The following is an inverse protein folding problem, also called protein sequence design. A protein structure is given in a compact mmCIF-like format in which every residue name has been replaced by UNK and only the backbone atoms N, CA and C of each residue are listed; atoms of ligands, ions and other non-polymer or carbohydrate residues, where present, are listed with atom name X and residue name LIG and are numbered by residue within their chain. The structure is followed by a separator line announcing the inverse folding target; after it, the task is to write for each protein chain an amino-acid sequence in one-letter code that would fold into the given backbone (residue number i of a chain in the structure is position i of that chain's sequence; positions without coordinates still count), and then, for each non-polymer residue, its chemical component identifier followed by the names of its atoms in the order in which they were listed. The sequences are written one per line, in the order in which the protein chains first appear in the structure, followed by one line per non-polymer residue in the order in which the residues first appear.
data_IF_756844983592
#
_entry.id   IF_756844983592
#
_cell.length_a   1.000
_cell.length_b   1.000
_cell.length_c   1.000
_cell.angle_alpha   90.00
_cell.angle_beta   90.00
_cell.angle_gamma   90.00
#
_symmetry.space_group_name_H-M   'P 1'
#
loop_
_entity.id
_entity.type
_entity.pdbx_description
1 polymer ?
#
# COMPACT_ATOMS: atom_id res chain seq x y z
N UNK A 1 18.03 -30.69 55.60
CA UNK A 1 17.77 -30.60 53.90
C UNK A 1 16.42 -29.94 53.15
N UNK A 2 15.14 -30.60 54.12
CA UNK A 2 13.97 -29.87 53.78
C UNK A 2 14.07 -28.78 53.44
N UNK A 3 14.35 -27.70 53.89
CA UNK A 3 14.25 -25.87 54.08
C UNK A 3 14.69 -26.00 52.80
N UNK A 4 16.09 -26.94 51.85
CA UNK A 4 16.68 -26.12 50.75
C UNK A 4 15.87 -26.24 49.67
N UNK A 5 15.26 -27.53 49.69
CA UNK A 5 14.81 -28.51 48.88
C UNK A 5 13.52 -27.43 48.42
N UNK A 6 12.64 -27.15 49.80
CA UNK A 6 11.27 -26.41 49.30
C UNK A 6 12.20 -25.27 48.47
N UNK A 7 12.48 -24.11 48.91
CA UNK A 7 12.92 -23.09 48.14
C UNK A 7 13.58 -23.34 47.02
N UNK A 8 13.93 -24.37 46.68
CA UNK A 8 14.58 -24.69 44.91
C UNK A 8 13.32 -25.04 44.20
N UNK A 9 12.29 -26.09 45.46
CA UNK A 9 10.52 -26.07 44.45
C UNK A 9 10.42 -25.07 43.99
N UNK A 10 9.95 -24.26 45.17
CA UNK A 10 9.53 -22.76 45.13
C UNK A 10 10.19 -21.48 44.00
N UNK A 11 11.13 -21.69 43.64
CA UNK A 11 12.01 -20.81 42.63
C UNK A 11 11.79 -21.77 41.14
N UNK A 12 11.49 -23.24 40.92
CA UNK A 12 11.51 -23.96 39.76
C UNK A 12 9.57 -23.41 39.77
N UNK A 13 8.77 -23.24 40.28
CA UNK A 13 7.94 -22.87 40.10
C UNK A 13 7.20 -21.53 40.18
N UNK A 14 8.08 -20.31 40.17
CA UNK A 14 8.03 -19.20 40.31
C UNK A 14 8.82 -19.02 38.56
N UNK A 15 9.84 -19.62 38.21
CA UNK A 15 10.07 -19.38 37.28
C UNK A 15 8.91 -20.45 35.88
N UNK A 16 8.16 -21.51 36.42
CA UNK A 16 7.63 -21.61 35.21
C UNK A 16 6.57 -20.99 35.28
N UNK A 17 6.08 -19.97 36.60
CA UNK A 17 4.93 -19.35 35.96
C UNK A 17 5.20 -17.94 35.10
N UNK A 18 6.20 -17.60 35.66
CA UNK A 18 7.46 -16.74 34.47
C UNK A 18 7.58 -16.40 33.28
N UNK A 19 7.51 -17.54 33.00
CA UNK A 19 8.04 -18.44 31.58
C UNK A 19 6.38 -18.47 30.83
N UNK A 20 5.25 -19.21 31.80
CA UNK A 20 4.17 -18.91 31.18
C UNK A 20 3.08 -18.17 31.03
N UNK A 21 3.58 -16.60 31.81
CA UNK A 21 2.94 -15.65 31.60
C UNK A 21 3.68 -14.60 30.60
N UNK A 22 5.06 -14.90 30.12
CA UNK A 22 6.07 -14.54 28.87
C UNK A 22 5.80 -14.92 27.40
N UNK A 23 5.18 -16.23 27.37
CA UNK A 23 4.28 -16.73 26.51
C UNK A 23 3.04 -16.37 25.98
N UNK A 24 2.10 -16.06 27.47
CA UNK A 24 1.20 -15.28 27.10
C UNK A 24 1.17 -13.93 26.36
N UNK A 25 2.19 -13.22 26.77
CA UNK A 25 2.45 -11.60 26.14
C UNK A 25 3.15 -11.77 25.07
N UNK A 26 4.17 -12.44 24.76
CA UNK A 26 4.71 -12.82 23.40
C UNK A 26 3.99 -12.45 22.01
N UNK A 27 3.78 -11.90 21.14
CA UNK A 27 2.92 -11.77 20.40
C UNK A 27 3.38 -13.26 19.26
N UNK A 28 1.96 -13.85 19.26
CA UNK A 28 2.51 -15.48 18.53
C UNK A 28 2.07 -14.59 17.22
N UNK A 29 3.38 -14.67 15.76
CA UNK A 29 3.14 -14.65 14.45
C UNK A 29 4.34 -15.70 14.17
N UNK A 30 3.64 -16.29 12.83
CA UNK A 30 4.70 -17.16 11.85
C UNK A 30 6.03 -16.24 11.45
N UNK A 31 6.51 -14.92 11.27
CA UNK A 31 6.91 -14.53 11.64
C UNK A 31 6.91 -12.90 12.08
N UNK A 32 7.21 -12.72 12.79
CA UNK A 32 7.25 -10.63 13.15
C UNK A 32 7.86 -10.00 11.80
N UNK A 33 6.85 -9.23 11.78
CA UNK A 33 7.31 -7.73 10.82
C UNK A 33 8.75 -6.98 11.60
N UNK A 34 9.34 -7.07 10.61
CA UNK A 34 10.92 -6.72 10.63
C UNK A 34 11.09 -5.59 10.54
N UNK A 35 12.25 -4.74 10.66
CA UNK A 35 12.63 -3.26 10.43
C UNK A 35 13.77 -3.60 9.21
N UNK A 36 13.55 -3.82 7.88
CA UNK A 36 14.77 -4.14 7.21
C UNK A 36 15.63 -3.14 6.67
N UNK A 37 15.46 -1.77 7.08
CA UNK A 37 16.27 -0.54 6.56
C UNK A 37 15.65 -0.11 5.40
N UNK A 38 14.31 -0.48 4.59
CA UNK A 38 13.84 0.44 3.80
C UNK A 38 12.10 0.06 4.32
N UNK A 39 11.46 1.14 3.37
CA UNK A 39 10.06 0.97 3.51
C UNK A 39 9.55 1.59 1.87
N UNK A 40 8.70 0.23 1.39
CA UNK A 40 7.94 1.08 0.65
C UNK A 40 6.82 1.80 0.31
N UNK A 41 6.31 2.67 -0.33
CA UNK A 41 4.64 3.14 -0.26
C UNK A 41 4.04 2.98 -1.61
N UNK A 42 3.24 2.47 -1.77
CA UNK A 42 1.84 2.29 -2.75
C UNK A 42 1.04 3.94 -2.60
N UNK A 43 1.17 4.54 -3.92
CA UNK A 43 0.34 5.92 -4.22
C UNK A 43 -0.41 5.21 -5.21
N UNK A 44 -2.08 5.66 -4.75
CA UNK A 44 -2.99 5.21 -5.52
C UNK A 44 -4.27 7.05 -5.84
N UNK A 45 -4.24 7.31 -7.19
CA UNK A 45 -5.30 8.68 -7.34
C UNK A 45 -6.45 8.01 -7.39
N UNK A 46 -7.16 8.91 -8.01
CA UNK A 46 -8.60 8.46 -8.51
C UNK A 46 -8.21 7.84 -9.93
N UNK A 47 -9.23 6.52 -10.51
CA UNK A 47 -8.68 5.69 -11.89
C UNK A 47 -8.60 7.29 -12.95
N UNK A 48 -9.26 8.00 -12.82
CA UNK A 48 -9.78 9.90 -13.69
C UNK A 48 -8.02 9.80 -14.37
N UNK A 49 -7.11 9.76 -12.85
CA UNK A 49 -5.94 10.33 -13.20
C UNK A 49 -4.93 10.17 -14.19
N UNK A 50 -4.62 10.64 -14.57
CA UNK A 50 -3.52 11.04 -15.63
C UNK A 50 -1.83 10.59 -15.56
N UNK A 51 -0.84 9.68 -16.19
CA UNK A 51 0.47 9.63 -15.97
C UNK A 51 1.02 10.62 -14.98
N UNK A 52 0.82 12.33 -15.58
CA UNK A 52 1.30 13.44 -15.31
C UNK A 52 0.53 13.87 -13.75
N UNK A 53 -0.52 13.67 -14.45
CA UNK A 53 -0.94 13.72 -12.75
C UNK A 53 -0.76 13.27 -11.45
N UNK A 54 -0.28 11.62 -12.06
CA UNK A 54 -0.23 10.92 -10.43
C UNK A 54 1.50 11.09 -10.47
N UNK A 55 2.34 11.79 -11.43
CA UNK A 55 3.94 12.15 -11.23
C UNK A 55 4.21 13.48 -10.61
N UNK A 56 3.20 14.55 -10.54
CA UNK A 56 2.96 16.03 -9.49
C UNK A 56 2.52 15.41 -8.53
N UNK A 57 1.72 14.54 -8.39
CA UNK A 57 1.43 14.64 -7.16
C UNK A 57 1.95 13.69 -6.19
N UNK A 58 2.96 12.71 -6.88
CA UNK A 58 4.09 12.12 -6.20
C UNK A 58 5.11 12.73 -5.94
N UNK A 59 5.18 14.07 -6.62
CA UNK A 59 6.27 15.35 -6.44
C UNK A 59 5.97 15.79 -5.47
N UNK A 60 4.60 16.13 -5.53
CA UNK A 60 3.86 16.99 -4.21
C UNK A 60 4.23 16.22 -2.53
N UNK A 61 3.82 14.62 -2.94
CA UNK A 61 4.41 13.81 -1.92
C UNK A 61 5.50 13.86 -1.41
N UNK A 62 6.59 13.68 -2.28
CA UNK A 62 8.11 13.74 -1.97
C UNK A 62 8.56 14.67 -1.34
N UNK A 63 8.21 16.48 -1.44
CA UNK A 63 8.52 16.86 -0.89
C UNK A 63 7.72 17.19 0.60
N UNK A 64 6.87 17.08 0.38
CA UNK A 64 5.84 16.68 2.09
C UNK A 64 6.76 15.57 2.92
N UNK A 65 7.58 14.96 2.76
CA UNK A 65 8.22 13.97 3.09
C UNK A 65 9.47 14.78 3.71
N UNK A 66 9.97 15.37 3.35
CA UNK A 66 11.43 16.26 3.59
C UNK A 66 11.47 16.01 4.86
N UNK A 67 10.48 16.69 5.93
CA UNK A 67 10.88 16.85 7.24
C UNK A 67 10.53 15.42 8.28
N UNK A 68 10.47 14.35 7.52
CA UNK A 68 10.30 12.62 7.66
C UNK A 68 12.34 12.65 8.10
N UNK A 69 12.36 12.63 9.91
CA UNK A 69 13.67 12.00 9.83
C UNK A 69 13.85 10.75 9.78
N UNK A 70 14.96 10.04 9.31
CA UNK A 70 15.45 8.88 9.11
C UNK A 70 15.10 8.00 7.67
N UNK A 71 14.58 8.77 7.01
CA UNK A 71 15.16 8.47 5.48
C UNK A 71 16.28 8.88 4.82
N UNK A 72 16.87 8.08 4.19
CA UNK A 72 18.43 8.40 3.82
C UNK A 72 18.02 8.80 2.17
N UNK A 73 17.33 7.65 1.65
CA UNK A 73 17.14 8.32 0.71
C UNK A 73 15.60 7.98 0.10
N UNK A 74 15.25 8.67 -1.19
CA UNK A 74 13.74 8.40 -1.63
C UNK A 74 13.66 8.15 -3.27
N UNK A 75 13.22 7.20 -3.88
CA UNK A 75 12.94 6.71 -5.30
C UNK A 75 11.80 6.40 -5.56
N UNK A 76 11.45 7.34 -6.45
CA UNK A 76 9.41 7.22 -7.00
C UNK A 76 9.27 6.78 -8.39
N UNK A 77 8.51 5.85 -8.44
CA UNK A 77 8.17 5.36 -10.10
C UNK A 77 6.96 5.50 -10.28
N UNK A 78 6.53 6.88 -11.11
CA UNK A 78 5.20 6.93 -11.20
C UNK A 78 4.83 5.57 -12.61
N UNK A 79 3.15 5.58 -12.28
CA UNK A 79 2.41 4.71 -13.36
C UNK A 79 2.63 3.10 -13.11
N UNK A 80 3.66 2.85 -12.03
CA UNK A 80 3.52 1.74 -11.75
C UNK A 80 2.62 1.24 -10.35
N UNK A 81 2.27 0.32 -10.32
CA UNK A 81 1.04 0.12 -8.61
C UNK A 81 1.55 -1.44 -8.30
N UNK A 82 2.36 -0.61 -7.09
CA UNK A 82 3.32 -2.22 -6.10
C UNK A 82 1.77 -2.85 -5.94
N UNK A 83 0.90 -2.50 -5.31
CA UNK A 83 -0.16 -3.44 -5.02
C UNK A 83 -0.81 -4.88 -5.82
N UNK A 84 -1.01 -3.73 -7.39
CA UNK A 84 -1.67 -4.63 -8.09
C UNK A 84 -0.24 -5.46 -9.06
N UNK A 85 0.77 -5.02 -9.00
CA UNK A 85 1.90 -5.83 -9.67
C UNK A 85 1.81 -5.35 -11.07
N UNK A 86 1.17 -4.21 -11.35
CA UNK A 86 1.26 -3.39 -13.11
C UNK A 86 1.80 -2.31 -13.13
N UNK A 87 1.41 -1.87 -14.52
CA UNK A 87 1.44 -0.57 -14.95
C UNK A 87 -0.10 0.29 -14.74
N UNK A 88 -0.04 1.24 -13.87
CA UNK A 88 -1.38 1.73 -13.91
C UNK A 88 -1.57 2.88 -13.67
N UNK A 89 -1.87 3.97 -14.79
CA UNK A 89 -1.25 5.85 -15.05
C UNK A 89 -2.33 6.71 -13.47
N UNK A 90 -3.31 5.90 -12.80
CA UNK A 90 -3.20 6.61 -11.74
C UNK A 90 -2.45 6.06 -10.20
N UNK A 91 -1.53 5.21 -10.87
CA UNK A 91 -0.58 4.53 -9.35
C UNK A 91 1.12 5.32 -9.55
N UNK A 92 1.45 5.14 -8.17
CA UNK A 92 2.95 5.39 -8.41
C UNK A 92 3.26 4.32 -6.95
N UNK A 93 4.89 4.44 -6.53
CA UNK A 93 5.00 3.44 -5.70
C UNK A 93 6.72 4.31 -5.69
N UNK A 94 6.77 4.19 -4.29
CA UNK A 94 7.82 5.31 -3.49
C UNK A 94 9.12 3.78 -2.97
N UNK A 95 10.19 4.20 -3.38
CA UNK A 95 11.19 2.99 -2.52
C UNK A 95 12.07 3.78 -1.77
N UNK A 96 11.82 3.68 -0.32
CA UNK A 96 12.48 4.53 0.69
C UNK A 96 13.89 3.34 1.05
N UNK A 97 14.97 4.04 1.27
CA UNK A 97 15.80 3.30 2.48
C UNK A 97 16.24 4.43 3.29
N UNK A 98 16.29 3.69 4.53
CA UNK A 98 16.64 4.25 5.67
C UNK A 98 17.70 4.51 6.71
N UNK A 99 18.14 5.29 7.35
CA UNK A 99 19.16 5.47 7.80
C UNK A 99 19.66 4.10 8.10
N UNK A 100 20.99 3.91 8.39
CA UNK A 100 21.30 3.20 9.53
C UNK A 100 20.59 2.89 11.00
N UNK A 101 20.51 1.57 11.74
CA UNK A 101 20.09 0.97 13.12
C UNK A 101 21.07 2.04 14.11
N UNK A 102 22.13 2.07 13.93
CA UNK A 102 22.67 2.92 15.19
C UNK A 102 22.44 3.68 15.32
N UNK A 103 22.04 4.87 13.80
CA UNK A 103 21.71 6.39 13.97
C UNK A 103 20.07 5.96 14.44
N UNK A 104 19.13 5.67 13.99
CA UNK A 104 17.57 4.98 14.31
C UNK A 104 17.57 4.89 15.24
N UNK A 105 18.27 3.87 16.01
CA UNK A 105 17.67 3.28 17.47
C UNK A 105 19.20 3.64 18.30
N UNK A 106 19.44 4.82 18.24
CA UNK A 106 20.61 5.38 19.69
C UNK A 106 20.43 5.65 20.63
N UNK A 107 18.71 5.57 21.04
CA UNK A 107 18.51 6.53 22.18
C UNK A 107 16.51 6.14 21.93
N UNK A 108 15.83 5.97 23.20
CA UNK A 108 14.26 5.72 23.03
C UNK A 108 13.65 6.93 22.33
N UNK A 109 14.44 8.02 22.22
CA UNK A 109 13.25 9.21 21.85
C UNK A 109 13.76 8.80 19.62
N UNK A 110 14.82 9.50 19.53
CA UNK A 110 15.23 8.45 17.96
C UNK A 110 14.42 7.43 17.17
N UNK A 111 14.56 6.21 18.52
CA UNK A 111 14.03 4.88 17.88
C UNK A 111 12.09 5.31 17.77
N UNK A 112 11.40 6.26 19.04
CA UNK A 112 10.33 6.16 18.71
C UNK A 112 10.25 7.35 17.04
N UNK A 113 10.46 8.23 17.03
CA UNK A 113 10.72 8.83 15.88
C UNK A 113 11.02 8.04 14.65
N UNK A 114 12.42 7.42 14.36
CA UNK A 114 12.81 7.33 13.20
C UNK A 114 12.84 5.35 13.39
N UNK A 115 12.08 4.99 13.84
CA UNK A 115 11.36 3.27 13.70
C UNK A 115 10.76 2.91 12.30
N UNK A 116 10.31 2.52 11.69
CA UNK A 116 10.29 2.09 10.40
C UNK A 116 8.24 2.25 10.58
N UNK A 117 8.64 1.34 11.28
CA UNK A 117 6.83 1.97 12.06
C UNK A 117 6.44 3.28 12.36
N UNK A 118 7.53 3.65 12.99
CA UNK A 118 6.90 5.41 12.75
C UNK A 118 7.14 6.59 11.68
N UNK A 119 8.34 5.76 10.99
CA UNK A 119 8.39 6.82 9.72
C UNK A 119 7.15 6.43 8.53
N UNK A 120 6.68 5.22 8.37
CA UNK A 120 5.49 4.84 7.97
C UNK A 120 4.63 6.01 7.87
N UNK A 121 4.01 5.99 9.76
CA UNK A 121 2.85 6.80 10.07
C UNK A 121 2.59 7.97 9.78
N UNK A 122 4.40 8.77 9.77
CA UNK A 122 4.70 10.13 9.04
C UNK A 122 4.65 9.99 7.64
N UNK A 123 4.68 8.94 7.13
CA UNK A 123 4.14 8.77 5.40
C UNK A 123 3.44 8.92 4.74
N UNK A 124 2.27 8.33 5.78
CA UNK A 124 0.54 8.13 5.63
C UNK A 124 -0.12 9.16 5.79
N UNK A 125 0.31 9.99 7.60
CA UNK A 125 -0.16 11.05 7.43
C UNK A 125 0.22 12.41 6.47
N UNK A 126 1.32 12.46 6.22
CA UNK A 126 2.11 13.72 5.80
C UNK A 126 1.59 13.39 3.94
N UNK A 127 1.87 12.45 3.90
CA UNK A 127 1.25 12.24 1.95
C UNK A 127 -0.08 12.46 1.95
N UNK A 128 -0.53 12.38 2.87
CA UNK A 128 -2.55 12.12 2.57
C UNK A 128 -2.70 13.62 3.04
N UNK A 129 -2.13 14.23 3.53
CA UNK A 129 -2.49 15.68 4.20
C UNK A 129 -1.72 16.82 2.81
N UNK A 130 -1.01 16.03 2.57
CA UNK A 130 -0.68 16.82 0.95
C UNK A 130 -1.01 16.57 -0.14
N UNK A 131 -1.73 16.04 -0.58
CA UNK A 131 -2.34 15.18 -1.63
C UNK A 131 -4.02 14.39 -0.81
N UNK A 132 -4.84 15.25 -0.72
CA UNK A 132 -6.22 14.63 -0.33
C UNK A 132 -6.97 13.88 -1.34
N UNK A 133 -6.38 13.92 -2.91
CA UNK A 133 -6.85 13.07 -3.52
C UNK A 133 -6.08 11.58 -3.86
N UNK A 134 -4.69 11.36 -2.85
CA UNK A 134 -4.12 10.09 -2.94
C UNK A 134 -4.61 9.80 -2.12
N UNK A 135 -4.43 8.28 -1.90
CA UNK A 135 -4.36 7.00 -1.12
C UNK A 135 -2.75 6.82 -0.81
N UNK A 136 -2.44 6.79 0.47
CA UNK A 136 -1.06 6.52 0.78
C UNK A 136 -0.88 5.38 1.42
N UNK A 137 -0.22 4.26 1.21
CA UNK A 137 -0.47 3.45 1.53
C UNK A 137 1.00 2.83 2.32
N UNK A 138 1.78 2.99 3.21
CA UNK A 138 2.87 3.01 3.48
C UNK A 138 3.11 1.49 3.62
N UNK A 139 3.86 0.30 3.78
CA UNK A 139 4.06 -0.72 3.39
C UNK A 139 5.18 -1.67 3.72
N UNK A 140 5.58 -1.86 5.25
CA UNK A 140 6.58 -3.03 5.10
C UNK A 140 6.94 -4.09 4.07
N UNK A 141 8.22 -4.03 3.71
CA UNK A 141 8.71 -5.37 3.25
C UNK A 141 8.42 -6.74 4.09
N UNK A 142 7.91 -7.48 3.33
CA UNK A 142 7.90 -9.51 3.76
C UNK A 142 8.71 -9.71 4.20
N UNK A 143 9.12 -10.09 5.33
CA UNK A 143 9.77 -10.29 6.01
C UNK A 143 11.02 -11.87 5.64
N UNK A 144 10.63 -12.22 5.21
CA UNK A 144 11.39 -13.54 3.90
C UNK A 144 10.95 -12.67 2.55
N UNK A 145 11.51 -12.81 1.25
CA UNK A 145 11.56 -12.07 0.73
C UNK A 145 11.07 -13.07 -0.71
N UNK A 146 10.18 -12.57 -1.42
CA UNK A 146 9.88 -13.72 -2.14
C UNK A 146 8.34 -14.49 -2.24
N UNK A 147 8.12 -14.32 -0.20
CA UNK A 147 6.82 -14.89 0.08
C UNK A 147 5.91 -14.41 -0.25
N UNK A 148 5.62 -12.82 -1.05
CA UNK A 148 4.62 -12.03 -1.13
C UNK A 148 5.51 -10.66 -1.47
N UNK A 149 4.42 -9.62 -1.59
CA UNK A 149 5.13 -8.32 -1.99
C UNK A 149 4.75 -7.74 -1.01
N UNK A 150 4.27 -7.37 0.29
CA UNK A 150 3.91 -6.77 1.38
C UNK A 150 4.07 -7.84 2.70
N UNK A 151 4.35 -7.27 3.99
CA UNK A 151 3.84 -7.99 4.90
C UNK A 151 2.49 -7.82 5.02
N UNK A 152 2.12 -9.21 5.68
CA UNK A 152 0.71 -9.22 6.09
C UNK A 152 -0.20 -10.61 5.55
N UNK A 153 -1.38 -10.23 5.09
CA UNK A 153 -2.02 -11.27 4.35
C UNK A 153 -2.85 -10.85 3.07
N UNK A 154 -2.64 -11.40 1.85
CA UNK A 154 -3.69 -11.19 0.90
C UNK A 154 -4.63 -12.01 0.94
N UNK A 155 -5.37 -11.90 0.40
CA UNK A 155 -6.92 -12.58 0.09
C UNK A 155 -7.91 -12.06 -0.91
N UNK A 156 -8.59 -13.09 -1.67
CA UNK A 156 -9.32 -12.73 -3.03
C UNK A 156 -11.23 -13.13 -2.68
N UNK A 157 -11.54 -12.44 -2.67
CA UNK A 157 -13.24 -11.90 -3.22
C UNK A 157 -13.09 -11.87 -4.48
N UNK A 158 -13.88 -12.94 -5.00
CA UNK A 158 -14.37 -13.43 -6.29
C UNK A 158 -16.18 -13.83 -6.40
N UNK A 159 -16.89 -12.96 -7.33
CA UNK A 159 -17.59 -13.20 -7.94
C UNK A 159 -17.91 -14.70 -9.10
N UNK A 160 -18.09 -15.20 -8.69
CA UNK A 160 -18.33 -16.93 -9.04
C UNK A 160 -20.09 -16.86 -10.13
N UNK A 161 -20.94 -15.45 -9.76
CA UNK A 161 -22.49 -15.97 -10.59
C UNK A 161 -21.88 -14.57 -12.08
N UNK A 162 -23.16 -14.02 -12.03
CA UNK A 162 -23.65 -13.29 -12.59
C UNK A 162 -23.95 -11.91 -12.23
N UNK A 163 -23.00 -11.53 -11.07
CA UNK A 163 -22.82 -10.33 -10.51
C UNK A 163 -22.70 -9.49 -11.14
N UNK A 164 -23.34 -7.88 -11.01
CA UNK A 164 -22.86 -6.60 -11.67
C UNK A 164 -21.34 -6.25 -10.85
N UNK A 165 -20.76 -5.65 -11.16
CA UNK A 165 -19.21 -4.52 -10.45
C UNK A 165 -19.54 -3.92 -9.50
N UNK A 166 -20.95 -3.07 -9.54
CA UNK A 166 -21.27 -2.70 -8.59
C UNK A 166 -21.98 -3.43 -6.87
N UNK A 167 -22.69 -4.60 -7.66
CA UNK A 167 -22.92 -5.28 -6.85
C UNK A 167 -21.24 -6.03 -5.78
N UNK A 168 -20.53 -6.65 -6.60
CA UNK A 168 -19.19 -6.69 -6.00
C UNK A 168 -18.61 -5.68 -5.03
N UNK A 169 -18.61 -4.53 -5.81
CA UNK A 169 -18.38 -3.40 -4.76
C UNK A 169 -19.49 -3.49 -3.14
N UNK A 170 -20.37 -3.52 -3.47
CA UNK A 170 -21.32 -3.35 -2.15
C UNK A 170 -21.07 -4.62 -1.09
N UNK A 171 -20.84 -5.77 -1.80
CA UNK A 171 -20.01 -6.93 -0.96
C UNK A 171 -18.95 -6.65 -0.24
N UNK A 172 -18.11 -6.10 -1.69
CA UNK A 172 -16.73 -5.81 -0.40
C UNK A 172 -16.87 -4.91 0.38
N UNK A 173 -17.69 -3.58 0.39
CA UNK A 173 -17.67 -2.51 1.46
C UNK A 173 -18.24 -3.36 2.49
N UNK A 174 -19.04 -3.94 2.46
CA UNK A 174 -19.91 -5.05 3.23
C UNK A 174 -19.04 -5.52 4.24
N UNK A 175 -18.10 -5.97 3.86
CA UNK A 175 -17.02 -6.95 4.52
C UNK A 175 -16.13 -5.89 4.78
N UNK A 176 -15.51 -5.12 4.44
CA UNK A 176 -14.54 -4.42 5.06
C UNK A 176 -14.65 -3.76 5.84
N UNK A 177 -16.38 -3.32 5.85
CA UNK A 177 -16.71 -2.43 7.80
C UNK A 177 -16.81 -3.77 8.57
N UNK A 178 -17.28 -5.05 8.25
CA UNK A 178 -17.44 -5.62 9.74
C UNK A 178 -15.58 -6.21 9.56
N UNK A 179 -15.26 -6.10 8.62
CA UNK A 179 -13.16 -6.70 8.95
C UNK A 179 -12.51 -5.66 9.60
N UNK A 180 -12.89 -5.12 9.52
CA UNK A 180 -12.50 -3.25 10.48
C UNK A 180 -12.85 -3.26 12.03
N UNK A 181 -14.17 -3.72 12.10
CA UNK A 181 -14.42 -3.94 13.61
C UNK A 181 -13.93 -5.40 14.56
N UNK A 182 -12.87 -5.80 13.86
CA UNK A 182 -12.20 -7.14 14.08
C UNK A 182 -10.53 -6.41 15.37
N UNK A 183 -10.15 -6.47 16.16
CA UNK A 183 -9.50 -5.68 16.40
C UNK A 183 -7.82 -6.61 16.14
N UNK A 184 -8.30 -7.97 15.61
CA UNK A 184 -7.15 -8.97 15.38
C UNK A 184 -6.57 -8.35 13.70
N UNK A 185 -7.08 -7.11 12.96
CA UNK A 185 -7.17 -7.23 11.86
C UNK A 185 -7.26 -5.33 11.83
N UNK A 186 -5.66 -5.21 11.34
CA UNK A 186 -5.33 -3.89 10.80
C UNK A 186 -5.02 -3.57 9.13
N UNK A 187 -5.49 -2.10 9.13
CA UNK A 187 -4.51 -1.74 7.46
C UNK A 187 -5.38 -2.40 6.72
N UNK A 188 -6.45 -2.63 6.55
CA UNK A 188 -7.53 -3.11 5.66
C UNK A 188 -7.53 -2.16 4.61
N UNK A 189 -7.40 -2.70 3.04
CA UNK A 189 -7.53 -1.78 1.89
C UNK A 189 -7.64 -3.01 1.29
N UNK A 190 -8.18 -2.36 -0.05
CA UNK A 190 -8.83 -2.86 -0.92
C UNK A 190 -8.40 -1.89 -2.43
N UNK A 191 -7.62 -2.25 -3.69
CA UNK A 191 -7.56 -1.51 -4.83
C UNK A 191 -9.41 -1.33 -5.98
N UNK A 192 -10.20 -2.18 -5.86
CA UNK A 192 -10.91 -2.48 -5.95
C UNK A 192 -12.42 -1.11 -6.37
N UNK A 193 -12.33 -0.64 -7.45
CA UNK A 193 -13.35 0.56 -7.64
C UNK A 193 -14.42 0.01 -8.35
N UNK A 194 -15.38 -0.14 -8.01
CA UNK A 194 -16.33 -0.18 -9.34
C UNK A 194 -17.39 0.59 -9.59
N UNK A 195 -16.93 2.09 -9.00
CA UNK A 195 -17.82 3.38 -9.78
C UNK A 195 -16.78 3.87 -10.98
N UNK A 196 -15.89 2.95 -11.59
CA UNK A 196 -14.89 3.56 -12.50
C UNK A 196 -15.53 4.37 -13.68
N UNK A 197 -16.17 5.55 -13.95
CA UNK A 197 -16.52 5.97 -15.54
C UNK A 197 -15.26 5.21 -16.41
N UNK A 198 -15.94 4.78 -17.23
CA UNK A 198 -15.28 4.43 -18.76
C UNK A 198 -16.33 5.34 -20.02
N UNK A 199 -15.59 6.05 -20.91
CA UNK A 199 -16.14 6.31 -21.75
C UNK A 199 -15.82 5.16 -23.25
N UNK A 200 -17.25 4.77 -23.27
CA UNK A 200 -17.59 4.13 -24.31
C UNK A 200 -17.87 5.03 -25.48
N UNK A 201 -17.13 4.66 -26.66
CA UNK A 201 -16.71 5.22 -27.93
C UNK A 201 -17.84 4.77 -28.48
N UNK A 202 -18.81 4.99 -29.01
CA UNK A 202 -19.46 3.89 -30.11
C UNK A 202 -19.60 4.62 -31.41
N UNK A 203 -18.88 4.71 -32.49
CA UNK A 203 -18.51 5.33 -33.68
C UNK A 203 -19.51 3.85 -35.02
N UNK A 204 -20.23 4.43 -36.06
CA UNK A 204 -20.34 4.49 -37.36
C UNK A 204 -19.83 3.67 -37.78
N UNK A 205 -19.40 2.09 -38.03
CA UNK A 205 -18.17 1.07 -38.65
C UNK A 205 -19.27 1.33 -40.32
N UNK A 206 -20.23 1.16 -40.72
CA UNK A 206 -20.39 1.01 -41.82
C UNK A 206 -20.49 2.61 -42.62
N UNK A 207 -20.63 4.02 -42.08
CA UNK A 207 -20.06 5.06 -42.06
C UNK A 207 -18.59 5.32 -42.49
N UNK A 208 -17.54 5.01 -41.46
CA UNK A 208 -16.32 4.69 -41.79
C UNK A 208 -15.81 4.04 -42.71
N UNK A 209 -16.35 3.10 -43.13
CA UNK A 209 -15.98 2.75 -44.38
C UNK A 209 -16.37 2.96 -45.53
N UNK A 210 -17.64 3.27 -45.46
CA UNK A 210 -18.23 4.44 -46.70
C UNK A 210 -16.81 5.49 -46.78
N UNK A 211 -16.29 6.52 -46.07
CA UNK A 211 -15.19 7.03 -46.18
C UNK A 211 -14.27 6.62 -46.33
N UNK A 212 -13.54 5.70 -46.44
CA UNK A 212 -12.70 5.18 -46.51
C UNK A 212 -11.52 5.00 -45.92
N UNK A 213 -12.09 4.95 -44.22
CA UNK A 213 -11.40 4.96 -42.77
C UNK A 213 -11.44 3.56 -42.48
N UNK A 214 -10.27 2.88 -41.88
CA UNK A 214 -10.08 1.84 -41.45
C UNK A 214 -10.15 1.90 -40.26
N UNK A 215 -10.80 0.71 -39.39
CA UNK A 215 -11.16 0.86 -38.36
C UNK A 215 -10.27 1.05 -37.18
N UNK A 216 -8.64 0.71 -37.64
CA UNK A 216 -7.24 0.67 -37.01
C UNK A 216 -7.45 2.33 -36.93
N UNK A 217 -7.30 3.49 -38.16
CA UNK A 217 -7.56 4.55 -38.34
C UNK A 217 -8.08 5.56 -37.44
N UNK A 218 -9.31 5.05 -37.37
CA UNK A 218 -10.15 5.70 -36.08
C UNK A 218 -9.84 5.71 -34.94
N UNK A 219 -9.14 4.66 -34.60
CA UNK A 219 -8.74 4.04 -32.86
C UNK A 219 -7.56 4.74 -32.91
N UNK A 220 -6.33 4.94 -33.86
CA UNK A 220 -5.54 5.24 -33.41
C UNK A 220 -5.87 7.07 -33.15
N UNK A 221 -6.43 7.77 -34.13
CA UNK A 221 -6.74 8.78 -33.97
C UNK A 221 -6.89 9.27 -32.74
N UNK A 222 -7.97 8.32 -32.36
CA UNK A 222 -9.36 8.24 -31.10
C UNK A 222 -7.80 8.49 -29.71
N UNK A 223 -6.80 7.06 -29.70
CA UNK A 223 -5.70 6.85 -28.90
C UNK A 223 -5.19 8.36 -28.67
N UNK A 224 -4.75 9.10 -30.00
CA UNK A 224 -3.86 10.73 -29.78
C UNK A 224 -4.38 11.48 -29.81
N UNK A 225 -5.45 11.64 -29.57
CA UNK A 225 -6.11 12.44 -29.15
C UNK A 225 -6.84 12.38 -27.70
N UNK A 226 -7.08 11.47 -26.79
CA UNK A 226 -7.60 11.35 -26.02
C UNK A 226 -6.90 10.81 -25.16
N UNK A 227 -5.83 10.32 -25.39
CA UNK A 227 -4.76 9.61 -24.39
C UNK A 227 -3.24 10.02 -24.30
N UNK A 228 -3.23 10.84 -25.18
CA UNK A 228 -2.09 11.98 -25.57
C UNK A 228 -2.81 13.54 -25.58
N UNK A 229 -2.85 14.36 -24.42
CA UNK A 229 -3.44 15.48 -24.62
C UNK A 229 -2.16 16.50 -24.86
N UNK A 230 -2.26 16.67 -26.22
CA UNK A 230 -1.14 17.51 -27.45
C UNK A 230 -0.84 18.74 -26.47
N UNK A 231 0.23 18.65 -25.43
CA UNK A 231 1.47 19.73 -25.57
C UNK A 231 0.78 20.81 -26.53
N UNK A 232 0.13 21.76 -26.03
CA UNK A 232 -0.07 23.59 -26.33
C UNK A 232 1.75 23.83 -25.95
N UNK A 233 1.93 24.21 -26.89
CA UNK A 233 3.81 25.00 -27.52
C UNK A 233 3.08 26.11 -27.46
N UNK A 234 3.28 26.35 -26.35
CA UNK A 234 2.82 28.59 -26.19
C UNK A 234 4.25 28.82 -26.54
#
# INVERSE_FOLDING_TARGET
MFRRTLLVIILFAGMGVAIFQMFRVLPTGFVPSEDQGYVLAAIMLPSSASLQRSTEAMDTIEKALDPVKGIMTKNSIGGFSLLDGGMKTNAGTFFMTLDPFEERYKNSETAKEMSADAIMQQMQYRGMASQMQALVVPINPPAIPGLGTTGGFEFWIQDTGSGTPQQLGDVLNNFLQKARQRPELTGLTSTYNANNQQLKINFDRDKAQLLGLSTADVFNLSLIHISEPTRRVV
#
